data_IF_182958477418
#
_entry.id   IF_182958477418
#
_cell.length_a   1.000
_cell.length_b   1.000
_cell.length_c   1.000
_cell.angle_alpha   90.00
_cell.angle_beta   90.00
_cell.angle_gamma   90.00
#
_symmetry.space_group_name_H-M   'P 1'
#
loop_
_entity.id
_entity.type
_entity.pdbx_description
1 polymer ?
#
# COMPACT_ATOMS: atom_id res chain seq x y z
N UNK A 1 -4.38 -16.48 22.37
CA UNK A 1 -3.78 -16.36 20.73
C UNK A 1 -2.27 -15.90 21.44
N UNK A 2 -1.68 -15.83 21.00
CA UNK A 2 0.05 -15.55 21.58
C UNK A 2 0.74 -14.18 20.40
N UNK A 3 1.21 -12.98 21.47
CA UNK A 3 1.23 -11.80 20.97
C UNK A 3 2.32 -12.16 18.97
N UNK A 4 2.74 -13.10 19.03
CA UNK A 4 3.66 -13.77 17.59
C UNK A 4 2.73 -13.85 16.67
N UNK A 5 1.53 -14.59 17.10
CA UNK A 5 0.92 -14.97 15.69
C UNK A 5 -0.21 -13.46 15.54
N UNK A 6 -0.34 -12.64 16.15
CA UNK A 6 -0.61 -11.51 15.38
C UNK A 6 -0.03 -10.48 15.21
N UNK A 7 1.70 -10.49 15.41
CA UNK A 7 2.04 -9.83 14.89
C UNK A 7 2.45 -10.56 13.09
N UNK A 8 2.33 -11.61 13.13
CA UNK A 8 2.78 -12.24 11.81
C UNK A 8 1.33 -11.84 11.00
N UNK A 9 0.41 -12.34 11.15
CA UNK A 9 -0.66 -12.03 11.21
C UNK A 9 -0.82 -10.24 10.43
N UNK A 10 -0.17 -9.65 10.91
CA UNK A 10 -0.71 -8.44 10.89
C UNK A 10 0.55 -7.57 9.87
N UNK A 11 1.36 -8.57 9.73
CA UNK A 11 2.44 -8.65 8.58
C UNK A 11 2.53 -9.29 7.27
N UNK A 12 1.40 -9.77 7.35
CA UNK A 12 0.67 -10.77 5.97
C UNK A 12 -0.28 -9.59 5.30
N UNK A 13 -1.31 -9.25 6.33
CA UNK A 13 -2.47 -8.55 5.82
C UNK A 13 -1.25 -7.18 5.51
N UNK A 14 -0.49 -6.57 5.49
CA UNK A 14 0.42 -5.74 5.80
C UNK A 14 0.97 -5.76 3.72
N UNK A 15 1.63 -6.82 3.66
CA UNK A 15 2.02 -7.25 2.85
C UNK A 15 1.51 -7.54 1.80
N UNK A 16 -0.18 -7.95 1.82
CA UNK A 16 -1.31 -8.11 0.42
C UNK A 16 -1.53 -6.52 0.30
N UNK A 17 -2.04 -5.50 1.04
CA UNK A 17 -2.21 -4.56 1.21
C UNK A 17 -1.19 -3.37 0.26
N UNK A 18 0.11 -3.84 0.43
CA UNK A 18 1.41 -3.80 -0.22
C UNK A 18 1.28 -3.43 -1.56
N UNK A 19 1.31 -4.67 -1.86
CA UNK A 19 0.77 -5.66 -3.01
C UNK A 19 -0.17 -5.02 -4.05
N UNK A 20 -1.54 -5.04 -3.47
CA UNK A 20 -2.41 -4.26 -4.23
C UNK A 20 -2.06 -2.57 -4.58
N UNK A 21 -1.42 -1.61 -3.68
CA UNK A 21 -1.35 -0.61 -3.88
C UNK A 21 -0.42 -0.20 -4.56
N UNK A 22 0.98 -1.26 -4.98
CA UNK A 22 2.10 -1.40 -5.81
C UNK A 22 1.48 -1.84 -7.50
N UNK A 23 0.33 -2.69 -7.77
CA UNK A 23 -0.12 -2.88 -9.12
C UNK A 23 -1.19 -1.78 -9.39
N UNK A 24 -1.93 -0.97 -8.75
CA UNK A 24 -2.11 -0.20 -8.99
C UNK A 24 -1.66 1.34 -9.01
N UNK A 25 -0.60 1.60 -8.63
CA UNK A 25 0.24 2.04 -9.15
C UNK A 25 0.95 1.96 -10.52
N UNK A 26 1.41 0.69 -10.65
CA UNK A 26 2.02 -0.03 -11.83
C UNK A 26 0.83 0.27 -13.19
N UNK A 27 -0.48 -0.02 -12.85
CA UNK A 27 -1.53 0.48 -13.69
C UNK A 27 -1.25 2.33 -14.15
N UNK A 28 -1.33 2.86 -12.67
CA UNK A 28 -1.66 4.29 -13.06
C UNK A 28 -0.98 4.77 -13.81
N UNK A 29 0.55 4.62 -13.32
CA UNK A 29 1.80 5.30 -14.47
C UNK A 29 2.52 4.85 -15.11
N UNK A 30 2.00 3.41 -15.39
CA UNK A 30 2.57 2.71 -16.84
C UNK A 30 4.22 2.18 -15.95
N UNK A 31 4.11 1.87 -15.10
CA UNK A 31 5.46 1.25 -14.40
C UNK A 31 5.59 -0.06 -14.12
N UNK A 32 7.22 -0.68 -14.01
CA UNK A 32 7.30 -1.88 -13.32
C UNK A 32 7.39 -1.90 -12.18
N UNK A 33 6.64 -3.39 -11.57
CA UNK A 33 7.02 -3.31 -10.26
C UNK A 33 7.92 -3.09 -9.39
N UNK A 34 9.22 -2.74 -9.80
CA UNK A 34 10.07 -2.42 -9.27
C UNK A 34 10.21 -0.93 -9.30
N UNK A 35 10.39 -0.01 -9.85
CA UNK A 35 9.74 1.59 -9.90
C UNK A 35 8.14 1.71 -8.89
N UNK A 36 7.25 0.72 -9.34
CA UNK A 36 6.01 1.00 -8.18
C UNK A 36 6.25 1.00 -7.00
N UNK A 37 7.12 -0.20 -6.20
CA UNK A 37 7.97 -0.80 -5.15
C UNK A 37 8.47 0.90 -4.69
N UNK A 38 9.37 1.10 -5.36
CA UNK A 38 10.23 2.41 -5.11
C UNK A 38 9.55 4.02 -4.58
N UNK A 39 8.08 3.79 -5.15
CA UNK A 39 7.58 5.29 -4.91
C UNK A 39 6.70 4.82 -3.71
N UNK A 40 6.37 3.87 -3.29
CA UNK A 40 5.89 4.03 -1.83
C UNK A 40 5.93 4.52 -0.80
N UNK A 41 7.79 4.01 -0.63
CA UNK A 41 8.47 4.67 0.49
C UNK A 41 8.92 6.54 0.20
N UNK A 42 8.70 6.67 -1.00
CA UNK A 42 9.39 7.54 -1.15
C UNK A 42 7.56 9.04 -0.99
N UNK A 43 6.90 8.62 -1.16
CA UNK A 43 5.58 8.81 -0.83
C UNK A 43 5.44 8.88 1.02
N UNK A 44 5.40 7.78 1.66
CA UNK A 44 5.27 7.65 2.90
C UNK A 44 6.12 8.72 3.56
N UNK A 45 7.45 9.05 2.93
CA UNK A 45 8.37 9.86 4.05
C UNK A 45 7.64 11.63 3.56
N UNK A 46 7.51 11.64 2.07
CA UNK A 46 6.87 13.50 2.25
C UNK A 46 5.65 13.25 3.06
N UNK A 47 5.12 12.59 2.85
CA UNK A 47 3.70 12.30 4.38
C UNK A 47 3.54 11.71 5.59
N UNK A 48 4.84 11.86 5.76
CA UNK A 48 5.61 11.29 7.00
C UNK A 48 4.51 9.98 8.34
N UNK A 49 3.84 9.10 6.59
CA UNK A 49 2.79 8.27 7.00
C UNK A 49 3.41 6.89 6.62
N UNK A 50 3.37 5.86 7.61
CA UNK A 50 3.65 4.25 7.14
C UNK A 50 3.49 3.81 5.65
N UNK A 51 4.01 3.27 5.25
CA UNK A 51 3.61 2.59 4.10
C UNK A 51 2.68 1.85 3.93
N UNK A 52 2.06 1.13 4.37
CA UNK A 52 0.96 0.29 4.87
C UNK A 52 -0.36 1.28 4.74
N UNK A 53 -0.22 2.13 5.58
CA UNK A 53 -1.52 3.36 5.58
C UNK A 53 -1.84 3.47 4.32
N UNK A 54 -0.62 4.12 4.24
CA UNK A 54 -0.55 4.71 2.47
C UNK A 54 -0.94 3.80 1.53
N UNK A 55 -1.04 2.24 1.99
CA UNK A 55 -1.14 1.65 0.80
C UNK A 55 -2.83 1.24 1.12
N UNK A 56 -2.64 1.15 2.20
CA UNK A 56 -4.41 1.09 2.70
C UNK A 56 -5.66 2.04 2.13
N UNK A 57 -5.06 3.35 1.95
CA UNK A 57 -5.37 4.57 1.55
C UNK A 57 -5.76 4.62 -0.25
N UNK A 58 -4.51 4.28 -0.61
CA UNK A 58 -4.46 4.04 -2.11
C UNK A 58 -5.85 3.72 -2.54
N UNK A 59 -5.74 2.21 -1.79
CA UNK A 59 -6.66 1.00 -2.13
C UNK A 59 -8.00 1.31 -2.25
N UNK A 60 -8.39 1.81 -0.86
CA UNK A 60 -10.10 2.30 -0.48
C UNK A 60 -10.23 3.12 -1.77
N UNK A 61 -9.37 4.04 -1.88
CA UNK A 61 -9.66 5.68 -2.35
C UNK A 61 -9.87 4.90 -3.92
N UNK A 62 -9.68 3.99 -4.43
CA UNK A 62 -10.12 3.39 -5.47
C UNK A 62 -11.51 2.43 -5.83
N UNK A 63 -12.38 2.22 -4.44
CA UNK A 63 -13.19 1.81 -3.94
C UNK A 63 -14.56 2.77 -3.42
N UNK A 64 -13.80 3.75 -3.26
CA UNK A 64 -15.02 5.26 -3.05
C UNK A 64 -14.87 5.68 -4.64
N UNK A 65 -15.69 5.93 -5.50
CA UNK A 65 -15.40 6.65 -6.56
C UNK A 65 -15.32 8.38 -5.97
N UNK A 66 -14.58 8.75 -6.71
CA UNK A 66 -14.07 10.01 -6.56
C UNK A 66 -15.59 11.34 -6.81
N UNK A 67 -15.96 11.45 -5.96
CA UNK A 67 -17.53 12.31 -5.99
C UNK A 67 -17.18 13.52 -6.66
N UNK A 68 -17.55 14.35 -7.84
CA UNK A 68 -17.14 15.33 -8.68
C UNK A 68 -16.77 16.39 -7.61
#
# INVERSE_FOLDING_TARGET
MTRRDEQFRSALASRDIIGQAKGMIMERFDVDALHALQMLPAQSQNRNTPVAALAAELVETRRTPRKP
#
